data_IF_229949424248
#
_entry.id   IF_229949424248
#
_cell.length_a   1.000
_cell.length_b   1.000
_cell.length_c   1.000
_cell.angle_alpha   90.00
_cell.angle_beta   90.00
_cell.angle_gamma   90.00
#
_symmetry.space_group_name_H-M   'P 1'
#
loop_
_entity.id
_entity.type
_entity.pdbx_description
1 polymer ?
#
# COMPACT_ATOMS: atom_id res chain seq x y z
N UNK A 1 -1.28 36.66 -0.28
CA UNK A 1 -0.82 37.02 0.87
C UNK A 1 0.28 35.63 1.44
N UNK A 2 1.37 36.34 2.33
CA UNK A 2 2.14 35.24 2.66
C UNK A 2 1.76 34.12 3.50
N UNK A 3 0.49 35.17 4.70
CA UNK A 3 0.34 34.00 5.83
C UNK A 3 -0.77 33.29 5.36
N UNK A 4 -1.32 33.27 4.08
CA UNK A 4 -2.62 32.07 3.91
C UNK A 4 -1.79 31.08 2.85
N UNK A 5 -2.66 29.55 2.94
CA UNK A 5 -2.13 28.56 1.75
C UNK A 5 -2.61 29.16 0.90
N UNK A 6 -2.12 28.69 -0.28
CA UNK A 6 -2.66 28.43 -1.62
C UNK A 6 -3.26 27.33 -2.05
N UNK A 7 -4.42 26.58 -2.30
CA UNK A 7 -5.02 25.36 -2.13
C UNK A 7 -5.33 25.11 -3.97
N UNK A 8 -4.65 23.85 -4.59
CA UNK A 8 -4.72 23.40 -5.95
C UNK A 8 -5.88 22.39 -5.69
N UNK A 9 -6.62 22.16 -7.30
CA UNK A 9 -7.19 20.90 -7.30
C UNK A 9 -6.75 20.52 -8.38
N UNK A 10 -6.26 19.35 -8.64
CA UNK A 10 -5.46 18.63 -9.64
C UNK A 10 -6.00 17.44 -10.25
N UNK A 11 -6.55 17.06 -11.27
CA UNK A 11 -7.20 16.28 -11.72
C UNK A 11 -6.70 15.29 -12.40
N UNK A 12 -6.25 14.11 -11.71
CA UNK A 12 -5.13 12.80 -12.40
C UNK A 12 -5.54 12.68 -13.81
N UNK A 13 -4.79 11.99 -14.83
CA UNK A 13 -5.22 12.09 -15.79
C UNK A 13 -4.22 10.17 -16.00
N UNK A 14 -4.77 9.46 -16.46
CA UNK A 14 -4.25 8.27 -16.23
C UNK A 14 -3.50 7.69 -17.42
N UNK A 15 -3.67 8.42 -18.80
CA UNK A 15 -3.28 8.09 -19.86
C UNK A 15 -2.09 8.46 -20.07
N UNK A 16 -1.18 9.43 -18.94
CA UNK A 16 0.18 9.72 -19.35
C UNK A 16 1.45 8.99 -18.43
N UNK A 17 0.53 7.95 -18.67
CA UNK A 17 2.03 7.20 -17.45
C UNK A 17 2.58 5.77 -18.07
N UNK A 18 1.93 5.88 -19.42
CA UNK A 18 2.59 5.00 -20.22
C UNK A 18 3.68 4.62 -21.02
N UNK A 19 4.53 5.56 -20.91
CA UNK A 19 5.79 5.82 -20.92
C UNK A 19 7.20 5.34 -20.43
N UNK A 20 7.56 4.48 -20.36
CA UNK A 20 9.05 4.01 -20.26
C UNK A 20 9.30 3.58 -18.63
N UNK A 21 9.00 2.94 -17.83
CA UNK A 21 9.75 2.60 -16.07
C UNK A 21 9.23 3.80 -15.10
N UNK A 22 8.13 4.90 -15.56
CA UNK A 22 8.53 6.13 -14.57
C UNK A 22 6.60 5.86 -13.78
N UNK A 23 6.82 6.08 -12.89
CA UNK A 23 5.84 6.37 -11.68
C UNK A 23 4.82 7.65 -11.56
N UNK A 24 5.22 8.38 -12.68
CA UNK A 24 4.62 9.88 -13.16
C UNK A 24 4.32 10.49 -14.29
N UNK A 25 3.23 10.98 -14.45
CA UNK A 25 3.34 11.42 -16.00
C UNK A 25 4.48 12.75 -16.24
N UNK A 26 5.13 12.68 -17.30
CA UNK A 26 5.40 14.32 -17.77
C UNK A 26 4.58 15.38 -16.96
N UNK A 27 2.80 15.12 -17.36
CA UNK A 27 2.24 16.79 -16.99
C UNK A 27 2.51 16.80 -15.83
N UNK A 28 2.14 16.17 -14.90
CA UNK A 28 2.91 16.02 -13.40
C UNK A 28 3.82 16.73 -12.77
N UNK A 29 4.95 16.14 -13.12
CA UNK A 29 6.86 17.01 -13.19
C UNK A 29 6.28 18.11 -12.98
N UNK A 30 5.99 18.55 -14.72
CA UNK A 30 6.39 20.00 -14.75
C UNK A 30 5.19 21.00 -14.34
N UNK A 31 3.44 20.02 -13.72
CA UNK A 31 2.85 21.14 -12.57
C UNK A 31 3.88 21.40 -11.42
N UNK A 32 4.60 20.28 -11.31
CA UNK A 32 5.22 20.92 -9.81
C UNK A 32 6.13 21.46 -9.83
N UNK A 33 6.91 21.33 -10.93
CA UNK A 33 8.16 22.17 -11.24
C UNK A 33 7.61 23.54 -11.50
N UNK A 34 6.76 24.06 -11.84
CA UNK A 34 5.87 25.40 -12.13
C UNK A 34 5.67 25.88 -10.88
N UNK A 35 4.98 25.12 -10.12
CA UNK A 35 4.61 25.82 -8.91
C UNK A 35 5.69 26.16 -7.68
N UNK A 36 7.00 24.69 -8.02
CA UNK A 36 8.23 25.72 -6.90
C UNK A 36 8.79 26.45 -7.08
N UNK A 37 9.03 26.94 -9.17
CA UNK A 37 9.20 28.47 -9.75
C UNK A 37 8.38 29.30 -9.23
N UNK A 38 7.65 29.35 -8.84
CA UNK A 38 6.85 30.31 -8.72
C UNK A 38 7.34 31.05 -6.93
N UNK A 39 8.02 29.62 -6.36
CA UNK A 39 8.62 30.27 -5.25
C UNK A 39 7.38 29.54 -4.27
N UNK A 40 6.89 28.90 -4.39
CA UNK A 40 5.78 28.33 -3.19
C UNK A 40 6.87 26.86 -3.14
N UNK A 41 6.08 26.38 -1.66
CA UNK A 41 6.25 25.31 -1.13
C UNK A 41 5.34 24.26 -0.61
N UNK A 42 5.41 22.98 -1.05
CA UNK A 42 3.96 21.89 -1.10
C UNK A 42 4.32 21.96 0.88
N UNK A 43 3.21 22.26 1.83
CA UNK A 43 2.30 22.22 2.58
C UNK A 43 1.67 20.54 3.08
N UNK A 44 1.17 20.23 2.69
CA UNK A 44 0.43 19.01 2.02
C UNK A 44 -0.67 18.70 1.03
N UNK A 45 -0.50 17.34 1.00
CA UNK A 45 -1.94 16.79 0.05
C UNK A 45 -2.83 16.11 0.62
N UNK A 46 -3.81 16.24 -0.16
CA UNK A 46 -5.00 15.51 0.09
C UNK A 46 -6.01 14.61 -1.00
N UNK A 47 -5.82 13.15 -1.03
CA UNK A 47 -6.78 12.72 -2.43
C UNK A 47 -7.79 12.94 -2.19
N UNK A 48 -8.91 13.34 -2.70
CA UNK A 48 -10.17 13.71 -2.70
C UNK A 48 -11.25 12.46 -3.68
N UNK A 49 -11.84 11.84 -3.48
CA UNK A 49 -12.39 10.98 -4.34
C UNK A 49 -13.57 11.63 -4.90
N UNK A 50 -13.52 11.92 -6.13
CA UNK A 50 -14.17 12.68 -6.99
C UNK A 50 -15.15 11.66 -8.45
N UNK A 51 -14.43 10.36 -8.27
CA UNK A 51 -14.79 9.83 -9.27
C UNK A 51 -16.18 9.04 -8.59
N UNK A 52 -17.02 9.04 -9.37
CA UNK A 52 -18.16 7.85 -9.69
C UNK A 52 -18.06 6.36 -9.82
N UNK A 53 -18.24 5.23 -8.42
CA UNK A 53 -18.27 3.93 -8.68
C UNK A 53 -18.85 3.80 -10.37
N UNK A 54 -19.62 4.55 -10.86
CA UNK A 54 -20.30 3.56 -12.17
C UNK A 54 -19.51 4.07 -13.69
N UNK A 55 -18.24 4.59 -13.35
CA UNK A 55 -17.57 4.76 -14.60
C UNK A 55 -17.52 4.09 -15.52
N UNK A 56 -17.83 3.79 -16.81
CA UNK A 56 -17.75 3.35 -17.89
C UNK A 56 -16.35 3.21 -18.10
N UNK A 57 -15.62 4.00 -18.19
CA UNK A 57 -14.34 3.62 -18.32
C UNK A 57 -12.97 2.87 -17.36
N UNK A 58 -13.36 3.04 -15.52
CA UNK A 58 -12.93 2.53 -14.50
C UNK A 58 -13.66 1.16 -14.83
N UNK A 59 -14.59 0.41 -15.33
CA UNK A 59 -14.77 -0.83 -14.66
C UNK A 59 -14.26 -1.96 -15.55
N UNK A 60 -13.40 -1.98 -14.18
CA UNK A 60 -12.51 -3.33 -14.32
C UNK A 60 -11.01 -2.97 -14.15
N UNK A 61 -10.26 -2.21 -14.36
CA UNK A 61 -9.34 -0.95 -14.17
C UNK A 61 -9.20 -0.59 -13.08
N UNK A 62 -7.83 -1.17 -12.79
CA UNK A 62 -6.90 -0.34 -11.85
C UNK A 62 -6.76 1.67 -11.56
N UNK A 63 -7.71 1.99 -11.89
CA UNK A 63 -8.16 3.56 -12.22
C UNK A 63 -7.94 4.56 -10.79
N UNK A 64 -6.96 5.66 -10.97
CA UNK A 64 -7.20 6.22 -9.72
C UNK A 64 -8.53 6.47 -9.43
N UNK A 65 -9.04 6.65 -8.29
CA UNK A 65 -9.88 7.30 -7.86
C UNK A 65 -10.45 8.83 -7.10
N UNK A 66 -9.39 9.57 -7.16
CA UNK A 66 -9.10 10.77 -6.82
C UNK A 66 -8.72 11.45 -7.39
N UNK A 67 -9.13 12.38 -7.27
CA UNK A 67 -8.15 14.00 -7.15
C UNK A 67 -7.40 14.39 -6.47
N UNK A 68 -6.04 15.10 -6.38
CA UNK A 68 -5.00 15.80 -5.77
C UNK A 68 -5.39 17.14 -4.88
N UNK A 69 -6.00 17.42 -4.05
CA UNK A 69 -5.43 18.51 -3.25
C UNK A 69 -4.36 19.48 -3.18
N UNK A 70 -3.73 20.03 -3.54
CA UNK A 70 -1.80 20.69 -3.35
C UNK A 70 -2.38 21.78 -2.36
N UNK A 71 -2.01 21.52 -1.05
CA UNK A 71 -1.57 22.90 -0.31
C UNK A 71 -0.21 23.50 -0.51
N UNK A 72 -0.01 24.75 -0.62
CA UNK A 72 1.07 25.65 -1.04
C UNK A 72 1.30 26.64 -0.01
N UNK A 73 2.36 27.04 0.57
CA UNK A 73 3.05 28.27 1.24
C UNK A 73 3.90 29.22 0.27
N UNK A 74 4.26 30.12 0.37
CA UNK A 74 5.06 30.94 -0.19
C UNK A 74 6.42 30.55 0.73
N UNK A 75 7.50 30.36 0.27
CA UNK A 75 9.02 29.70 0.10
C UNK A 75 9.56 30.88 1.10
N UNK A 76 10.00 30.51 2.38
CA UNK A 76 11.06 30.90 2.69
C UNK A 76 12.23 31.95 1.92
N UNK A 77 12.51 33.02 2.39
CA UNK A 77 13.00 33.99 1.45
C UNK A 77 14.66 33.11 2.22
N UNK A 78 14.67 32.95 3.25
CA UNK A 78 15.67 32.11 3.54
C UNK A 78 16.07 30.61 3.56
N UNK A 79 15.22 30.04 2.76
CA UNK A 79 15.66 28.63 3.41
C UNK A 79 16.91 28.42 2.72
N UNK A 80 17.15 27.21 2.50
CA UNK A 80 18.76 26.92 2.55
C UNK A 80 18.86 25.74 1.47
N UNK A 81 19.97 25.35 0.70
CA UNK A 81 20.08 24.54 0.09
C UNK A 81 20.76 23.22 0.75
N UNK A 82 20.22 22.22 0.14
CA UNK A 82 20.74 21.01 0.86
C UNK A 82 21.69 20.07 -0.04
N UNK A 83 22.35 19.02 0.22
CA UNK A 83 22.52 17.70 -0.23
C UNK A 83 21.79 16.89 -0.97
N UNK A 84 21.81 15.79 -1.60
CA UNK A 84 21.06 15.11 -1.54
C UNK A 84 21.22 14.18 -0.91
N UNK A 85 22.13 13.56 -0.78
CA UNK A 85 22.20 12.55 0.72
C UNK A 85 21.45 13.35 1.94
N UNK A 86 21.43 14.44 2.36
CA UNK A 86 20.61 15.51 3.05
C UNK A 86 18.74 14.49 3.26
N UNK A 87 18.54 15.50 1.87
CA UNK A 87 17.40 14.93 1.48
C UNK A 87 16.84 13.81 1.32
N UNK A 88 17.64 12.48 1.36
CA UNK A 88 17.36 10.65 1.36
C UNK A 88 17.03 10.88 2.82
N UNK A 89 18.30 11.38 3.42
CA UNK A 89 18.28 11.22 5.59
C UNK A 89 16.84 11.68 6.06
N UNK A 90 16.19 12.61 5.49
CA UNK A 90 15.14 13.42 5.79
C UNK A 90 13.85 12.78 5.58
N UNK A 91 14.37 12.43 4.44
CA UNK A 91 12.98 11.43 3.25
C UNK A 91 12.61 10.22 4.90
N UNK A 92 13.65 9.58 5.08
CA UNK A 92 13.80 8.33 6.28
C UNK A 92 13.07 8.64 7.21
N UNK A 93 13.37 9.73 7.60
CA UNK A 93 13.15 10.39 9.17
C UNK A 93 11.88 10.59 9.46
N UNK A 94 11.12 11.16 8.06
CA UNK A 94 9.78 12.01 7.69
C UNK A 94 8.61 11.18 7.24
N UNK A 95 8.90 10.95 6.47
CA UNK A 95 8.31 10.09 5.89
C UNK A 95 7.33 8.47 6.34
N UNK A 96 8.07 7.85 7.00
CA UNK A 96 7.71 6.53 7.65
C UNK A 96 6.32 7.11 8.10
N UNK A 97 6.01 8.39 9.24
CA UNK A 97 4.60 9.08 9.95
C UNK A 97 3.74 9.41 9.27
N UNK A 98 3.97 9.94 7.85
CA UNK A 98 3.37 10.22 7.12
C UNK A 98 2.62 9.33 6.41
N UNK A 99 3.16 8.04 6.17
CA UNK A 99 2.59 6.66 5.31
C UNK A 99 1.93 5.86 6.88
N UNK A 100 2.97 6.13 7.64
CA UNK A 100 1.65 5.46 9.15
C UNK A 100 -0.03 6.17 8.90
N UNK A 101 0.22 7.57 8.95
CA UNK A 101 -1.17 8.44 9.21
C UNK A 101 -1.96 7.65 7.65
N UNK A 102 -1.42 7.85 6.67
CA UNK A 102 -2.43 7.46 5.50
C UNK A 102 -2.41 6.22 5.59
N UNK A 103 -2.03 4.85 6.10
CA UNK A 103 -2.50 3.93 5.56
C UNK A 103 -3.63 3.61 6.93
N UNK A 104 -4.09 4.34 7.82
CA UNK A 104 -4.78 4.41 8.95
C UNK A 104 -4.36 3.84 10.46
N UNK A 105 -3.22 4.16 10.57
CA UNK A 105 -2.14 3.59 11.58
C UNK A 105 -3.07 4.04 13.41
N UNK A 106 -2.37 4.18 14.21
CA UNK A 106 -3.31 4.45 15.80
C UNK A 106 -4.84 5.23 15.79
N UNK A 107 -5.30 6.13 14.35
CA UNK A 107 -6.13 7.17 14.79
C UNK A 107 -7.52 6.62 14.32
N UNK A 108 -7.65 5.35 13.91
CA UNK A 108 -8.92 4.93 13.40
C UNK A 108 -9.75 5.53 11.87
N UNK A 109 -8.72 5.99 11.60
CA UNK A 109 -9.30 6.72 10.30
C UNK A 109 -9.17 5.75 8.64
N UNK A 110 -10.67 6.09 8.21
CA UNK A 110 -10.21 5.03 6.94
C UNK A 110 -9.16 5.07 6.53
N UNK A 111 -8.13 3.95 5.60
CA UNK A 111 -7.00 3.88 5.29
C UNK A 111 -7.01 4.44 3.63
N UNK A 112 -6.19 5.01 3.11
CA UNK A 112 -6.36 5.92 1.61
C UNK A 112 -5.89 4.30 1.05
N UNK A 113 -6.89 4.30 -0.12
CA UNK A 113 -6.59 3.46 -1.08
C UNK A 113 -5.50 2.94 -1.41
N UNK A 114 -5.04 1.65 -1.95
CA UNK A 114 -3.30 1.46 -2.35
C UNK A 114 -3.25 1.87 -3.61
N UNK A 115 -4.08 2.09 -4.22
CA UNK A 115 -4.05 3.19 -6.19
C UNK A 115 -4.04 4.64 -6.17
N UNK A 116 -4.07 5.12 -4.53
CA UNK A 116 -4.07 6.56 -4.55
C UNK A 116 -3.33 6.95 -3.61
N UNK A 117 -2.49 5.90 -2.81
CA UNK A 117 -1.26 5.97 -1.68
C UNK A 117 -0.01 6.75 -2.52
N UNK A 118 0.49 6.24 -3.54
CA UNK A 118 1.34 6.50 -4.40
C UNK A 118 1.08 8.00 -4.18
N UNK A 119 0.32 8.42 -4.82
CA UNK A 119 -0.02 9.93 -4.98
C UNK A 119 -0.35 10.72 -4.08
N UNK A 120 -0.67 10.42 -2.75
CA UNK A 120 -1.07 11.25 -1.90
C UNK A 120 0.58 11.16 -0.78
N UNK A 121 1.25 10.20 -0.99
CA UNK A 121 2.64 10.26 -0.14
C UNK A 121 3.64 11.09 -0.93
N UNK A 122 3.37 11.42 -1.80
CA UNK A 122 4.40 12.29 -2.98
C UNK A 122 4.22 13.87 -2.20
N UNK A 123 2.67 14.06 -1.85
CA UNK A 123 2.90 15.67 -0.67
C UNK A 123 3.76 15.53 0.69
N UNK A 124 3.70 14.73 1.20
CA UNK A 124 5.39 14.57 2.35
C UNK A 124 6.26 14.86 2.21
N UNK A 125 7.01 14.10 0.69
CA UNK A 125 7.71 13.69 0.05
C UNK A 125 8.22 14.68 -0.20
N UNK A 126 7.58 15.45 -1.57
CA UNK A 126 7.52 17.24 -1.89
C UNK A 126 8.05 18.20 -0.76
N UNK A 127 6.84 18.08 0.19
CA UNK A 127 7.23 19.07 1.28
C UNK A 127 8.49 19.02 2.00
N UNK A 128 9.25 17.72 2.23
CA UNK A 128 10.86 17.90 2.56
C UNK A 128 11.99 18.42 1.49
N UNK A 129 10.99 18.40 -0.12
CA UNK A 129 11.67 18.77 -0.70
C UNK A 129 11.52 19.88 -1.18
N UNK A 130 10.79 20.80 -0.82
CA UNK A 130 10.14 22.02 -1.58
C UNK A 130 10.12 23.44 -0.53
N UNK A 131 10.69 22.81 0.44
CA UNK A 131 10.96 23.79 1.97
C UNK A 131 12.78 24.32 2.11
N UNK A 132 13.22 23.05 0.89
CA UNK A 132 14.45 24.22 0.58
C UNK A 132 14.91 24.49 -0.57
N UNK A 133 15.96 25.58 -0.83
CA UNK A 133 16.05 27.29 -1.74
C UNK A 133 16.27 25.55 -3.39
N UNK A 134 16.68 24.31 -2.93
CA UNK A 134 17.16 23.88 -3.81
C UNK A 134 18.20 22.62 -3.00
N UNK A 135 17.40 21.46 -4.14
CA UNK A 135 18.74 19.97 -3.56
C UNK A 135 19.69 19.93 -4.25
N UNK A 136 20.73 19.48 -4.10
CA UNK A 136 22.10 19.17 -5.10
C UNK A 136 22.81 18.07 -5.39
N UNK A 137 22.27 17.78 -6.33
CA UNK A 137 23.28 15.84 -6.42
C UNK A 137 24.46 16.08 -6.41
N UNK A 138 25.72 14.89 -6.25
CA UNK A 138 26.77 14.54 -6.31
C UNK A 138 27.44 15.71 -6.98
N UNK A 139 27.11 15.73 -8.15
CA UNK A 139 28.00 16.72 -9.07
C UNK A 139 27.83 18.08 -8.94
N UNK A 140 26.93 18.79 -7.82
CA UNK A 140 26.93 19.48 -7.63
C UNK A 140 25.51 20.38 -8.44
N UNK A 141 25.03 19.52 -9.51
CA UNK A 141 23.91 20.49 -10.36
C UNK A 141 22.64 20.41 -9.19
N UNK A 142 21.47 21.12 -10.00
CA UNK A 142 20.28 21.18 -8.94
C UNK A 142 19.48 19.72 -9.28
N UNK A 143 19.26 19.15 -8.61
CA UNK A 143 17.87 18.02 -8.74
C UNK A 143 17.00 18.71 -9.02
N UNK A 144 16.55 18.03 -10.65
CA UNK A 144 15.24 18.12 -10.62
C UNK A 144 13.80 17.31 -9.85
N UNK A 145 12.60 18.22 -10.23
CA UNK A 145 11.81 17.44 -9.52
C UNK A 145 11.51 15.93 -10.10
N UNK A 146 11.65 15.35 -11.10
CA UNK A 146 11.43 13.72 -11.12
C UNK A 146 12.64 12.99 -10.61
N UNK A 147 13.48 13.75 -10.31
CA UNK A 147 14.59 13.01 -9.16
C UNK A 147 14.34 12.76 -8.20
N UNK A 148 13.92 14.08 -7.18
CA UNK A 148 13.10 14.02 -6.24
C UNK A 148 12.00 13.01 -6.19
N UNK A 149 11.11 12.50 -7.28
CA UNK A 149 9.77 11.66 -7.12
C UNK A 149 10.35 10.23 -7.01
N UNK A 150 11.08 10.15 -7.68
CA UNK A 150 11.94 8.72 -8.40
C UNK A 150 12.47 8.11 -6.45
N UNK A 151 12.58 9.19 -5.95
CA UNK A 151 13.33 8.89 -4.96
C UNK A 151 12.26 8.53 -3.82
N UNK A 152 11.49 9.92 -3.57
CA UNK A 152 10.03 9.65 -2.82
C UNK A 152 9.70 8.46 -2.97
N UNK A 153 9.25 7.84 -4.22
CA UNK A 153 8.68 6.43 -4.60
C UNK A 153 9.48 5.56 -4.24
N UNK A 154 10.79 5.86 -3.96
CA UNK A 154 11.25 4.12 -3.47
C UNK A 154 11.76 4.11 -2.08
N UNK A 155 11.44 5.10 -1.27
CA UNK A 155 11.55 5.45 -0.02
C UNK A 155 9.89 4.78 0.33
N UNK A 156 8.85 5.12 -0.02
CA UNK A 156 7.53 4.60 0.02
C UNK A 156 7.67 3.17 -0.30
N UNK A 157 8.15 2.31 -1.29
CA UNK A 157 8.52 1.32 -1.87
C UNK A 157 9.29 0.34 -1.23
N UNK A 158 10.12 0.96 -0.17
CA UNK A 158 11.60 0.54 0.96
C UNK A 158 10.59 0.36 2.41
N UNK A 159 9.78 1.88 2.92
CA UNK A 159 8.53 1.61 3.43
C UNK A 159 7.15 0.28 3.69
N UNK A 160 6.63 -0.03 2.47
CA UNK A 160 5.69 -1.01 2.03
C UNK A 160 6.25 -2.18 1.97
N UNK A 161 7.76 -2.21 1.98
CA UNK A 161 8.33 -3.46 1.40
C UNK A 161 7.93 -4.08 2.89
N UNK A 162 7.58 -5.55 3.48
CA UNK A 162 8.09 -5.79 4.92
C UNK A 162 9.50 -5.97 5.48
N UNK A 163 9.66 -6.00 6.26
CA UNK A 163 11.11 -6.31 7.13
C UNK A 163 10.97 -8.20 7.51
N UNK A 164 11.72 -8.69 7.52
CA UNK A 164 11.86 -10.23 7.67
C UNK A 164 11.28 -10.43 9.62
N UNK A 165 10.84 -9.66 10.17
CA UNK A 165 10.16 -9.79 11.55
C UNK A 165 8.56 -9.43 11.31
N UNK A 166 8.44 -9.12 10.01
CA UNK A 166 7.27 -8.39 10.09
C UNK A 166 5.85 -9.69 10.14
N UNK A 167 5.56 -10.65 9.12
CA UNK A 167 5.26 -11.52 9.16
C UNK A 167 5.67 -12.74 9.42
N UNK A 168 4.67 -13.95 9.61
CA UNK A 168 5.19 -15.58 10.20
C UNK A 168 5.99 -15.82 8.91
N UNK A 169 6.57 -17.08 9.16
CA UNK A 169 7.45 -17.51 7.85
C UNK A 169 6.84 -18.00 6.81
N UNK A 170 5.67 -18.71 6.99
CA UNK A 170 4.81 -19.44 5.49
C UNK A 170 4.07 -17.76 5.09
N UNK A 171 3.76 -16.73 5.37
CA UNK A 171 3.58 -15.50 4.58
C UNK A 171 5.00 -14.77 3.86
N UNK A 172 6.28 -15.04 4.57
CA UNK A 172 7.60 -14.27 4.20
C UNK A 172 8.02 -15.57 2.91
N UNK A 173 7.58 -16.49 2.95
CA UNK A 173 8.00 -17.90 1.69
C UNK A 173 7.08 -17.55 0.40
N UNK A 174 5.54 -17.46 1.12
CA UNK A 174 4.74 -16.78 -0.03
C UNK A 174 4.86 -15.62 -0.56
N UNK A 175 5.18 -14.22 0.06
CA UNK A 175 5.92 -13.33 -0.38
C UNK A 175 6.84 -13.33 -1.49
N UNK A 176 7.87 -14.41 -1.52
CA UNK A 176 9.06 -14.55 -2.32
C UNK A 176 8.83 -15.34 -3.01
N UNK A 177 8.16 -16.09 -3.05
CA UNK A 177 7.64 -17.03 -3.82
C UNK A 177 6.69 -16.39 -5.19
N UNK A 178 6.02 -15.79 -5.04
CA UNK A 178 4.74 -14.73 -5.28
C UNK A 178 5.63 -13.74 -5.84
N UNK A 179 6.13 -13.15 -5.80
CA UNK A 179 7.17 -12.38 -6.20
C UNK A 179 8.09 -12.83 -6.97
N UNK A 180 8.45 -14.05 -7.44
CA UNK A 180 9.05 -14.48 -8.47
C UNK A 180 8.21 -15.81 -9.77
N UNK A 181 7.17 -16.29 -8.98
CA UNK A 181 6.27 -17.30 -10.24
C UNK A 181 4.88 -16.39 -10.08
N UNK A 182 4.82 -15.77 -9.62
CA UNK A 182 3.21 -15.34 -9.16
C UNK A 182 2.32 -16.44 -8.88
N UNK A 183 1.14 -16.85 -9.54
CA UNK A 183 0.42 -18.32 -9.48
C UNK A 183 1.03 -19.41 -10.50
N UNK A 184 1.97 -19.42 -11.26
CA UNK A 184 2.57 -20.30 -11.81
C UNK A 184 3.25 -20.84 -10.97
N UNK A 185 3.32 -22.25 -11.65
CA UNK A 185 4.32 -23.46 -11.01
C UNK A 185 5.34 -22.92 -10.97
N UNK A 186 6.45 -23.34 -9.71
CA UNK A 186 7.89 -23.01 -10.08
C UNK A 186 8.46 -24.38 -9.64
N UNK A 187 9.71 -24.47 -9.63
CA UNK A 187 10.57 -25.86 -9.14
C UNK A 187 10.65 -26.10 -7.75
N UNK A 188 10.21 -27.25 -7.15
CA UNK A 188 10.11 -27.81 -5.80
C UNK A 188 11.76 -27.59 -5.24
N UNK A 189 12.46 -27.68 -5.73
CA UNK A 189 14.19 -27.33 -5.34
C UNK A 189 14.29 -26.14 -5.23
N UNK A 190 13.90 -25.02 -5.57
CA UNK A 190 13.91 -24.06 -5.42
C UNK A 190 12.72 -22.94 -4.33
N UNK A 191 11.95 -23.88 -4.48
CA UNK A 191 11.00 -23.44 -3.32
C UNK A 191 11.43 -24.11 -1.90
N UNK A 192 11.62 -25.61 -2.08
CA UNK A 192 12.57 -26.42 -0.37
C UNK A 192 13.81 -25.64 0.06
N UNK A 193 14.52 -24.58 -1.14
CA UNK A 193 15.41 -24.07 -0.26
C UNK A 193 15.09 -22.68 0.13
N UNK A 194 14.12 -22.20 -0.80
CA UNK A 194 13.56 -20.75 -0.30
C UNK A 194 12.48 -20.94 1.39
N UNK A 195 11.76 -21.99 1.39
CA UNK A 195 11.31 -22.34 2.75
C UNK A 195 12.08 -22.52 3.46
N UNK A 196 12.69 -22.89 3.57
CA UNK A 196 14.13 -23.71 4.84
C UNK A 196 14.89 -22.25 5.31
N UNK A 197 14.93 -21.01 3.98
CA UNK A 197 15.51 -19.90 4.55
C UNK A 197 14.83 -18.96 4.76
N UNK A 198 13.65 -19.10 4.89
CA UNK A 198 12.52 -18.71 5.56
C UNK A 198 12.39 -18.93 7.12
N UNK A 199 12.59 -20.32 7.25
CA UNK A 199 12.00 -20.67 8.97
C UNK A 199 10.22 -21.82 8.40
N UNK A 200 10.82 -21.94 7.31
CA UNK A 200 9.05 -23.20 7.08
C UNK A 200 10.03 -24.14 5.85
N UNK A 201 8.53 -24.93 5.55
CA UNK A 201 9.20 -25.89 4.63
C UNK A 201 7.65 -25.66 3.18
N UNK A 202 8.10 -26.68 2.54
CA UNK A 202 6.84 -26.58 1.35
C UNK A 202 5.51 -27.71 1.62
N UNK A 203 5.89 -28.29 2.53
CA UNK A 203 5.18 -29.36 3.33
C UNK A 203 4.22 -28.56 4.16
N UNK A 204 4.59 -27.67 4.81
CA UNK A 204 3.83 -26.92 6.14
C UNK A 204 3.16 -25.83 5.47
N UNK A 205 3.65 -25.51 4.07
CA UNK A 205 2.71 -24.27 3.82
C UNK A 205 1.90 -24.67 2.87
N UNK A 206 2.22 -26.37 2.26
CA UNK A 206 1.00 -26.91 1.61
C UNK A 206 -0.14 -27.64 2.50
N UNK A 207 0.08 -27.51 3.48
CA UNK A 207 -0.94 -28.64 4.85
C UNK A 207 -1.15 -27.01 5.61
N UNK A 208 -0.93 -26.00 5.03
CA UNK A 208 -1.78 -24.85 5.36
C UNK A 208 -3.18 -24.52 4.16
N UNK A 209 -2.48 -25.16 3.21
CA UNK A 209 -3.99 -25.25 2.43
C UNK A 209 -3.87 -23.68 1.67
N UNK A 210 -2.30 -23.61 1.58
CA UNK A 210 -2.04 -21.89 0.38
C UNK A 210 -1.28 -22.72 -0.54
N UNK A 211 -0.66 -23.68 -0.37
CA UNK A 211 0.15 -23.75 -2.10
C UNK A 211 -0.06 -25.56 -2.17
N UNK A 212 0.04 -25.75 -3.40
CA UNK A 212 -0.29 -27.03 -4.02
C UNK A 212 1.42 -27.75 -4.37
N UNK A 213 1.92 -29.12 -4.09
CA UNK A 213 3.03 -29.04 -3.87
C UNK A 213 2.91 -31.04 -4.58
N UNK A 214 3.41 -31.19 -5.76
CA UNK A 214 3.33 -32.34 -6.66
C UNK A 214 4.12 -32.05 -7.90
N UNK A 215 4.58 -33.90 -8.29
CA UNK A 215 5.54 -33.80 -9.87
C UNK A 215 6.67 -32.92 -10.00
N UNK A 216 7.34 -32.67 -8.51
CA UNK A 216 8.30 -31.82 -8.34
C UNK A 216 8.19 -30.12 -8.71
N UNK A 217 6.95 -29.98 -8.66
CA UNK A 217 6.79 -28.39 -9.09
C UNK A 217 6.06 -28.05 -7.42
N UNK A 218 5.52 -26.91 -7.31
CA UNK A 218 5.39 -25.47 -6.09
C UNK A 218 4.25 -24.95 -6.86
N UNK A 219 3.41 -24.42 -6.85
CA UNK A 219 2.52 -23.23 -7.07
C UNK A 219 2.00 -22.54 -5.66
N UNK A 220 1.14 -21.50 -6.07
CA UNK A 220 0.63 -20.91 -4.55
C UNK A 220 -1.03 -20.92 -5.37
N UNK A 221 -2.03 -20.93 -4.40
CA UNK A 221 -3.38 -21.22 -4.75
C UNK A 221 -3.65 -20.14 -4.76
N UNK A 222 -4.76 -19.73 -5.72
CA UNK A 222 -5.24 -18.50 -5.73
C UNK A 222 -6.73 -18.38 -4.71
N UNK A 223 -6.94 -17.06 -4.00
CA UNK A 223 -8.13 -17.42 -2.97
C UNK A 223 -9.34 -17.79 -3.31
N UNK A 224 -9.44 -18.21 -4.66
CA UNK A 224 -10.83 -18.92 -5.27
C UNK A 224 -10.57 -20.39 -5.06
N UNK A 225 -9.63 -20.61 -5.10
CA UNK A 225 -9.15 -22.34 -5.21
C UNK A 225 -8.84 -22.89 -3.53
N UNK A 226 -9.13 -22.02 -2.67
CA UNK A 226 -9.21 -22.11 -1.11
C UNK A 226 -10.36 -22.69 -0.45
N UNK A 227 -10.10 -23.68 0.37
CA UNK A 227 -11.09 -24.44 1.04
C UNK A 227 -12.44 -23.24 1.63
N UNK A 228 -13.54 -24.15 1.22
CA UNK A 228 -14.80 -23.69 1.87
C UNK A 228 -15.13 -23.99 2.99
N UNK A 229 -15.69 -22.99 3.88
CA UNK A 229 -16.25 -23.23 5.23
C UNK A 229 -14.62 -22.99 6.19
N UNK A 230 -13.49 -22.22 5.52
CA UNK A 230 -12.52 -22.34 6.72
C UNK A 230 -12.62 -21.47 7.97
N UNK A 231 -12.10 -21.88 9.01
CA UNK A 231 -12.18 -21.45 10.27
C UNK A 231 -10.85 -20.68 10.82
N UNK A 232 -10.64 -19.99 11.08
CA UNK A 232 -9.57 -19.37 11.65
C UNK A 232 -8.95 -19.75 12.93
N UNK A 233 -10.14 -20.00 13.93
CA UNK A 233 -10.09 -20.57 15.12
C UNK A 233 -9.65 -22.45 15.37
N UNK A 234 -9.75 -22.99 14.18
CA UNK A 234 -9.36 -24.14 14.34
C UNK A 234 -8.19 -24.50 13.03
N UNK A 235 -7.75 -23.67 12.44
CA UNK A 235 -6.72 -23.63 11.83
C UNK A 235 -5.33 -23.57 13.05
N UNK A 236 -4.48 -25.06 12.59
CA UNK A 236 -3.49 -24.85 13.51
C UNK A 236 -2.35 -23.86 13.27
N UNK A 237 -2.19 -23.72 11.55
CA UNK A 237 -1.21 -22.50 10.97
C UNK A 237 -1.56 -21.52 10.89
N UNK A 238 -2.79 -20.74 9.95
CA UNK A 238 -3.29 -19.74 10.07
C UNK A 238 -2.13 -18.44 9.72
N UNK A 239 -1.02 -18.80 9.05
CA UNK A 239 -0.78 -17.50 7.89
C UNK A 239 -1.11 -16.12 7.59
N UNK A 240 -0.43 -15.08 8.10
CA UNK A 240 -1.01 -13.25 7.27
C UNK A 240 -1.85 -13.91 5.80
N UNK A 241 -0.98 -14.93 4.99
CA UNK A 241 -0.75 -14.82 3.91
C UNK A 241 -2.40 -15.32 3.63
N UNK A 242 -2.46 -16.65 4.00
CA UNK A 242 -3.83 -17.41 3.78
C UNK A 242 -5.19 -16.17 4.70
N UNK A 243 -4.98 -15.95 5.80
CA UNK A 243 -5.88 -15.06 6.04
C UNK A 243 -6.20 -13.77 5.40
N UNK A 244 -5.35 -13.34 4.53
CA UNK A 244 -5.55 -12.19 3.58
C UNK A 244 -6.60 -12.48 2.55
N UNK A 245 -6.14 -13.19 2.14
CA UNK A 245 -6.37 -14.19 0.72
C UNK A 245 -7.96 -14.89 1.14
N UNK A 246 -8.44 -15.40 2.21
CA UNK A 246 -9.48 -15.84 2.64
C UNK A 246 -10.76 -14.71 3.04
N UNK A 247 -9.80 -13.65 3.55
CA UNK A 247 -10.99 -11.80 3.60
C UNK A 247 -11.35 -11.81 2.29
N UNK A 248 -10.54 -11.78 1.16
CA UNK A 248 -10.35 -10.48 -0.36
C UNK A 248 -11.57 -12.09 -0.76
N UNK A 249 -11.48 -12.91 -0.46
CA UNK A 249 -12.52 -14.40 -0.96
C UNK A 249 -14.27 -13.99 -0.35
N UNK A 250 -14.09 -13.90 0.86
CA UNK A 250 -15.04 -13.50 1.62
C UNK A 250 -16.03 -11.91 1.32
N UNK A 251 -15.43 -11.16 1.22
CA UNK A 251 -15.47 -9.78 0.53
C UNK A 251 -15.96 -9.91 -0.64
N UNK A 252 -15.33 -10.59 -2.20
CA UNK A 252 -15.79 -10.96 -3.14
C UNK A 252 -17.18 -11.37 -3.34
N UNK A 253 -17.31 -12.43 -2.13
CA UNK A 253 -17.96 -13.63 -2.78
C UNK A 253 -19.33 -13.10 -1.72
N UNK A 254 -19.30 -12.47 -0.47
CA UNK A 254 -20.47 -12.33 0.66
C UNK A 254 -20.62 -11.31 1.05
N UNK A 255 -19.24 -10.37 0.40
CA UNK A 255 -19.70 -9.12 1.18
C UNK A 255 -18.81 -8.95 2.04
N UNK A 256 -18.76 -7.51 2.71
CA UNK A 256 -18.14 -6.82 3.89
C UNK A 256 -18.10 -7.40 4.99
N UNK A 257 -19.74 -7.82 5.26
CA UNK A 257 -20.31 -8.05 6.62
C UNK A 257 -19.39 -9.80 7.02
N UNK A 258 -19.15 -10.61 5.96
CA UNK A 258 -18.30 -11.61 6.15
C UNK A 258 -17.22 -12.12 6.21
N UNK A 259 -16.49 -10.72 5.16
CA UNK A 259 -15.31 -10.18 5.73
C UNK A 259 -14.82 -9.76 6.82
N UNK A 260 -15.90 -8.93 7.68
CA UNK A 260 -15.57 -8.47 9.22
C UNK A 260 -16.06 -9.77 9.82
N UNK A 261 -17.11 -10.84 9.98
CA UNK A 261 -16.67 -11.47 10.75
C UNK A 261 -16.00 -12.47 10.85
N UNK A 262 -14.99 -13.42 9.38
CA UNK A 262 -13.52 -13.89 9.48
C UNK A 262 -12.98 -12.55 10.31
N UNK A 263 -12.48 -11.35 10.13
CA UNK A 263 -11.67 -10.80 10.99
C UNK A 263 -12.02 -10.30 12.74
N UNK A 264 -13.27 -10.69 12.46
CA UNK A 264 -13.60 -10.55 14.37
C UNK A 264 -12.76 -11.68 15.02
N UNK A 265 -13.08 -13.37 14.34
CA UNK A 265 -12.13 -14.33 14.32
C UNK A 265 -10.99 -14.19 14.52
N UNK A 266 -10.08 -13.01 14.09
CA UNK A 266 -8.07 -13.05 14.69
C UNK A 266 -8.49 -11.76 14.53
N UNK A 267 -8.45 -11.13 15.42
CA UNK A 267 -8.28 -9.33 15.86
C UNK A 267 -6.89 -8.83 16.07
N UNK A 268 -6.03 -9.88 15.99
CA UNK A 268 -4.40 -9.59 16.60
C UNK A 268 -3.99 -9.58 14.48
N UNK A 269 -4.34 -10.10 13.52
CA UNK A 269 -4.00 -10.20 12.59
C UNK A 269 -4.43 -8.84 11.70
N UNK A 270 -5.44 -7.99 11.76
CA UNK A 270 -5.98 -6.75 11.19
C UNK A 270 -4.67 -6.15 10.66
N UNK A 271 -3.72 -5.29 11.67
CA UNK A 271 -2.61 -5.17 11.05
C UNK A 271 -1.99 -5.16 10.40
N UNK A 272 -1.17 -6.96 10.44
CA UNK A 272 -0.13 -7.67 9.53
C UNK A 272 -1.20 -7.67 8.11
N UNK A 273 -2.61 -8.30 8.32
CA UNK A 273 -3.94 -8.46 6.77
C UNK A 273 -3.29 -6.76 6.13
N UNK A 274 -3.36 -5.93 6.70
CA UNK A 274 -3.57 -4.49 5.68
C UNK A 274 -2.18 -4.50 5.22
N UNK A 275 -1.22 -4.65 6.05
CA UNK A 275 0.33 -4.11 5.86
C UNK A 275 0.70 -4.85 4.32
N UNK A 276 0.13 -6.45 4.40
CA UNK A 276 0.16 -7.49 3.81
C UNK A 276 0.01 -6.77 2.03
N UNK A 277 -1.53 -6.71 2.74
CA UNK A 277 -2.51 -5.92 1.12
C UNK A 277 -1.47 -5.11 0.52
N UNK A 278 -1.27 -3.86 1.31
CA UNK A 278 -0.60 -2.66 0.39
C UNK A 278 1.05 -3.19 -0.14
N UNK A 279 1.47 -4.04 0.62
CA UNK A 279 2.79 -5.00 -0.34
C UNK A 279 2.49 -5.46 -1.20
N UNK A 280 1.86 -6.46 -1.42
CA UNK A 280 1.34 -7.15 -2.50
C UNK A 280 0.34 -6.23 -3.80
N UNK A 281 -0.01 -5.06 -3.28
CA UNK A 281 -0.69 -4.20 -4.12
C UNK A 281 0.46 -3.85 -5.04
N UNK A 282 1.32 -3.10 -4.14
CA UNK A 282 2.79 -2.35 -4.78
C UNK A 282 3.87 -3.80 -5.80
N UNK A 283 3.79 -4.86 -5.53
CA UNK A 283 4.66 -5.66 -6.11
C UNK A 283 3.29 -5.77 -7.59
N UNK A 284 2.52 -6.17 -7.16
CA UNK A 284 1.50 -6.58 -8.62
C UNK A 284 1.30 -5.33 -9.61
N UNK A 285 1.57 -4.30 -9.09
CA UNK A 285 1.71 -2.89 -9.79
C UNK A 285 2.83 -2.59 -10.74
N UNK A 286 4.16 -3.19 -9.65
CA UNK A 286 5.33 -3.00 -10.48
C UNK A 286 5.21 -4.03 -11.57
N UNK A 287 4.82 -5.57 -11.12
CA UNK A 287 4.62 -6.59 -12.53
C UNK A 287 3.51 -6.77 -13.28
N UNK A 288 3.13 -5.41 -13.14
CA UNK A 288 1.58 -5.63 -13.99
C UNK A 288 0.58 -5.94 -14.31
N UNK A 289 0.14 -6.96 -12.92
CA UNK A 289 -0.61 -7.80 -12.72
C UNK A 289 -1.61 -6.86 -12.05
N UNK A 290 -2.89 -6.53 -13.24
CA UNK A 290 -3.76 -5.21 -12.97
C UNK A 290 -4.77 -6.19 -11.95
N UNK A 291 -5.10 -7.09 -12.04
CA UNK A 291 -6.45 -8.16 -11.65
C UNK A 291 -6.03 -8.39 -10.58
N UNK A 292 -4.76 -8.81 -10.33
CA UNK A 292 -4.46 -9.04 -8.93
C UNK A 292 -4.37 -7.87 -7.54
N UNK A 293 -3.98 -6.87 -8.42
CA UNK A 293 -3.50 -5.73 -8.00
C UNK A 293 -4.92 -4.71 -7.46
N UNK A 294 -5.92 -5.06 -8.51
CA UNK A 294 -7.36 -4.64 -8.35
C UNK A 294 -7.71 -5.63 -6.42
N UNK A 295 -7.57 -6.77 -6.56
CA UNK A 295 -8.27 -7.84 -5.64
C UNK A 295 -7.45 -6.89 -3.69
N UNK A 296 -6.36 -6.43 -4.13
CA UNK A 296 -5.35 -5.92 -2.98
C UNK A 296 -5.99 -4.86 -2.21
N UNK A 297 -5.98 -3.59 -3.61
CA UNK A 297 -6.89 -2.36 -3.81
C UNK A 297 -8.16 -2.37 -2.91
N UNK A 298 -9.45 -3.46 -3.70
CA UNK A 298 -10.73 -3.72 -3.17
C UNK A 298 -10.68 -4.03 -1.66
N UNK A 299 -9.75 -4.72 -0.73
CA UNK A 299 -9.62 -4.75 0.22
C UNK A 299 -9.65 -3.86 1.26
N UNK A 300 -8.32 -3.20 1.07
CA UNK A 300 -8.30 -1.61 1.33
C UNK A 300 -9.02 -0.19 1.66
N UNK A 301 -10.03 -0.72 0.41
CA UNK A 301 -10.94 0.07 -0.07
C UNK A 301 -12.03 -0.11 1.19
N UNK A 302 -12.59 -1.42 1.17
CA UNK A 302 -13.65 -1.67 2.01
C UNK A 302 -13.34 -1.70 3.42
N UNK A 303 -12.02 -1.65 3.80
CA UNK A 303 -11.27 -1.84 5.13
C UNK A 303 -12.06 -1.15 6.45
N UNK A 304 -12.16 0.16 6.60
CA UNK A 304 -13.31 0.13 7.14
C UNK A 304 -14.33 0.03 7.43
N UNK A 305 -15.03 -0.52 6.47
CA UNK A 305 -16.45 -1.33 6.69
C UNK A 305 -16.27 -2.26 7.21
N UNK A 306 -15.39 -2.93 6.37
CA UNK A 306 -14.36 -4.55 7.65
C UNK A 306 -14.30 -4.30 8.84
N UNK A 307 -13.48 -3.17 8.96
CA UNK A 307 -13.49 -3.18 10.95
C UNK A 307 -14.51 -3.10 11.34
N UNK A 308 -15.77 -2.03 10.81
CA UNK A 308 -16.57 -1.99 11.56
C UNK A 308 -17.54 -3.15 12.01
N UNK A 309 -17.79 -3.65 11.20
CA UNK A 309 -18.54 -5.12 10.80
C UNK A 309 -18.24 -6.33 12.20
N UNK A 310 -16.19 -6.47 12.08
CA UNK A 310 -16.17 -6.88 13.27
C UNK A 310 -15.62 -6.43 13.99
N UNK A 311 -15.94 -4.98 14.33
CA UNK A 311 -16.49 -4.57 16.03
C UNK A 311 -17.58 -4.94 16.28
N UNK A 312 -18.82 -5.05 15.56
CA UNK A 312 -20.06 -5.49 15.65
C UNK A 312 -20.45 -6.78 16.04
N UNK A 313 -19.18 -7.64 15.96
CA UNK A 313 -19.75 -9.49 16.23
C UNK A 313 -18.56 -10.08 16.61
N UNK A 314 -18.05 -8.96 17.24
CA UNK A 314 -16.58 -9.26 18.57
C UNK A 314 -17.72 -9.10 19.76
N UNK A 315 -17.12 -9.95 20.89
CA UNK A 315 -17.68 -9.99 22.05
C UNK A 315 -17.94 -8.59 22.52
N UNK A 316 -18.94 -8.49 22.68
CA UNK A 316 -20.24 -7.05 23.56
C UNK A 316 -19.18 -6.94 24.97
N UNK A 317 -18.93 -6.24 25.08
CA UNK A 317 -18.25 -6.05 26.55
C UNK A 317 -19.66 -6.00 27.50
N UNK A 318 -19.30 -6.77 28.38
CA UNK A 318 -20.60 -6.88 29.31
C UNK A 318 -20.82 -5.59 30.16
N UNK A 319 -21.87 -4.63 29.77
CA UNK A 319 -21.98 -3.66 29.90
C UNK A 319 -22.10 -3.74 31.82
N UNK A 320 -21.05 -3.54 32.52
CA UNK A 320 -21.31 -3.31 34.14
C UNK A 320 -22.21 -2.29 34.22
N UNK A 321 -23.63 -3.20 34.34
CA UNK A 321 -24.46 -2.39 34.95
C UNK A 321 -24.05 -1.49 36.39
N UNK A 322 -24.41 -0.15 36.39
CA UNK A 322 -24.39 0.71 37.40
C UNK A 322 -25.68 0.34 37.89
N UNK A 323 -25.64 -0.90 38.81
CA UNK A 323 -27.04 -0.37 39.91
C UNK A 323 -26.83 0.57 40.37
N UNK A 324 -28.05 1.57 40.76
CA UNK A 324 -28.58 2.66 40.87
C UNK A 324 -28.74 2.31 42.92
#
# INVERSE_FOLDING_TARGET
HPAFPVTIYYAFKQSDTKKEGGTHSTGWETFLEAVLRAGFTLTGTWPMSTERDARSIGIGTNALASSIVLVCRKRDAAADTISRREFQRQLREHLPEALETMIGGTSGQSPIAPVDLAQAAIGPGMAIYSQHAGVLNQDGTPMRVHDALVLINREITEYLTPDAGSFDADTLFCNSWFEQYGWAEGPFGEADVLARGKGTSVQGVAQAGIADSGAGKVRLLRWADYQAGWDPKLDARNPVWEATHHLIRALNTQGEAAAGALLAAMPDKAEPIRQLAYHLYTLCERKKWAEDARAYNELITAWHAVLEASREQGPRGEQLGFEA
#
